data_IF_250847007922
#
_entry.id   IF_250847007922
#
_cell.length_a   1.000
_cell.length_b   1.000
_cell.length_c   1.000
_cell.angle_alpha   90.00
_cell.angle_beta   90.00
_cell.angle_gamma   90.00
#
_symmetry.space_group_name_H-M   'P 1'
#
loop_
_entity.id
_entity.type
_entity.pdbx_description
1 polymer ?
#
# COMPACT_ATOMS: atom_id res chain seq x y z
N UNK A 1 7.60 -10.42 -17.85
CA UNK A 1 6.82 -10.77 -18.12
C UNK A 1 5.89 -10.95 -16.60
N UNK A 2 4.85 -9.77 -16.39
CA UNK A 2 3.88 -9.79 -15.43
C UNK A 2 3.19 -10.83 -15.44
N UNK A 3 2.69 -11.56 -13.90
CA UNK A 3 1.93 -12.42 -13.72
C UNK A 3 1.08 -12.53 -12.81
N UNK A 4 -0.35 -12.58 -12.71
CA UNK A 4 -0.96 -11.60 -11.90
C UNK A 4 -2.29 -13.20 -11.17
N UNK A 5 -2.24 -13.00 -10.21
CA UNK A 5 -3.66 -13.45 -9.06
C UNK A 5 -4.44 -12.53 -8.70
N UNK A 6 -5.94 -13.47 -8.67
CA UNK A 6 -7.06 -12.90 -7.77
C UNK A 6 -7.40 -13.08 -6.74
N UNK A 7 -7.98 -12.80 -6.09
CA UNK A 7 -8.17 -13.78 -4.86
C UNK A 7 -9.62 -12.41 -4.01
N UNK A 8 -10.23 -13.18 -3.19
CA UNK A 8 -11.33 -12.36 -2.36
C UNK A 8 -10.85 -12.13 -0.95
N UNK A 9 -11.75 -10.81 -0.52
CA UNK A 9 -10.92 -10.66 0.48
C UNK A 9 -12.65 -9.79 1.50
N UNK A 10 -12.39 -9.27 2.39
CA UNK A 10 -13.30 -8.35 3.39
C UNK A 10 -13.37 -6.76 2.10
N UNK A 11 -12.46 -6.69 1.58
CA UNK A 11 -12.62 -5.32 0.96
C UNK A 11 -13.14 -5.72 -0.98
N UNK A 12 -13.37 -6.98 -0.77
CA UNK A 12 -13.91 -7.09 -1.89
C UNK A 12 -12.85 -8.20 -3.05
N UNK A 13 -12.47 -8.44 -4.29
CA UNK A 13 -11.74 -8.95 -5.25
C UNK A 13 -10.51 -7.75 -5.17
N UNK A 14 -9.75 -8.64 -5.10
CA UNK A 14 -8.12 -8.29 -5.27
C UNK A 14 -7.47 -8.91 -6.58
N UNK A 15 -6.81 -7.78 -6.91
CA UNK A 15 -5.58 -8.16 -7.97
C UNK A 15 -4.56 -7.94 -7.35
N UNK A 16 -3.69 -9.15 -7.90
CA UNK A 16 -1.75 -9.14 -7.15
C UNK A 16 -1.28 -9.30 -8.54
N UNK A 17 -0.11 -8.87 -8.27
CA UNK A 17 0.83 -8.51 -9.50
C UNK A 17 2.19 -9.17 -9.19
N UNK A 18 3.42 -9.60 -9.98
CA UNK A 18 4.19 -9.81 -10.06
C UNK A 18 5.30 -9.59 -10.70
N UNK A 19 6.55 -9.42 -10.90
CA UNK A 19 7.72 -9.02 -12.20
C UNK A 19 8.60 -9.59 -11.68
N UNK A 20 9.40 -10.73 -11.60
CA UNK A 20 11.08 -10.95 -11.73
C UNK A 20 11.13 -11.80 -10.15
N UNK A 21 10.12 -12.00 -9.54
CA UNK A 21 10.38 -12.41 -8.40
C UNK A 21 9.76 -11.53 -7.08
N UNK A 22 9.27 -10.64 -7.55
CA UNK A 22 8.80 -9.39 -6.25
C UNK A 22 7.66 -8.88 -6.65
N UNK A 23 7.04 -8.53 -5.85
CA UNK A 23 5.62 -7.92 -6.00
C UNK A 23 5.45 -6.32 -6.69
N UNK A 24 4.63 -6.60 -7.65
CA UNK A 24 4.96 -4.61 -8.08
C UNK A 24 3.28 -4.29 -8.24
N UNK A 25 2.61 -4.93 -7.67
CA UNK A 25 0.73 -4.36 -7.49
C UNK A 25 0.12 -5.26 -6.51
N UNK A 26 -1.14 -4.53 -6.06
CA UNK A 26 -1.81 -5.21 -5.56
C UNK A 26 -3.10 -3.80 -5.49
N UNK A 27 -4.30 -4.30 -6.51
CA UNK A 27 -5.23 -3.23 -6.36
C UNK A 27 -6.49 -4.26 -6.33
N UNK A 28 -7.54 -3.04 -5.57
CA UNK A 28 -9.00 -3.35 -5.15
C UNK A 28 -9.98 -3.48 -6.41
N UNK A 29 -11.05 -4.70 -6.78
CA UNK A 29 -11.67 -4.24 -7.21
C UNK A 29 -12.35 -2.99 -7.13
N UNK A 30 -12.20 -2.41 -8.72
CA UNK A 30 -13.24 -0.60 -8.91
C UNK A 30 -12.57 0.83 -8.16
N UNK A 31 -11.20 0.25 -7.77
CA UNK A 31 -10.48 1.40 -7.09
C UNK A 31 -9.98 2.15 -8.59
N UNK A 32 -9.53 3.66 -7.91
CA UNK A 32 -8.79 4.69 -8.45
C UNK A 32 -7.65 4.27 -9.42
N UNK A 33 -7.49 4.67 -11.03
CA UNK A 33 -6.01 4.21 -10.78
C UNK A 33 -5.66 2.03 -11.06
N UNK A 34 -6.53 1.65 -11.32
CA UNK A 34 -6.16 0.29 -11.74
C UNK A 34 -5.79 0.44 -12.74
N UNK A 35 -4.60 -0.51 -13.17
CA UNK A 35 -4.12 -0.36 -14.35
C UNK A 35 -4.45 -1.49 -15.22
N UNK A 36 -4.20 -0.82 -16.53
CA UNK A 36 -4.12 -2.02 -17.46
C UNK A 36 -3.01 -2.54 -17.82
N UNK A 37 -2.89 -3.96 -17.88
CA UNK A 37 -2.29 -5.04 -18.09
C UNK A 37 -2.60 -6.08 -19.15
N UNK A 38 -2.58 -5.94 -20.63
CA UNK A 38 -3.21 -6.82 -21.62
C UNK A 38 -2.48 -8.07 -21.75
N UNK A 39 -1.05 -7.91 -21.10
CA UNK A 39 0.02 -9.04 -21.70
C UNK A 39 0.08 -9.63 -20.32
N UNK A 40 -0.44 -9.69 -18.76
CA UNK A 40 -0.27 -9.92 -17.92
C UNK A 40 -0.47 -11.31 -18.07
N UNK A 41 0.40 -12.44 -17.58
CA UNK A 41 -0.29 -14.30 -17.38
C UNK A 41 -0.83 -14.26 -15.99
N UNK A 42 -2.31 -15.16 -16.43
CA UNK A 42 -2.67 -15.32 -15.08
C UNK A 42 -2.66 -16.94 -14.67
N UNK A 43 -0.91 -16.50 -14.28
CA UNK A 43 -0.58 -17.84 -13.86
C UNK A 43 -0.14 -17.66 -12.28
N UNK A 44 -0.05 -18.95 -11.12
CA UNK A 44 0.95 -18.61 -10.08
C UNK A 44 2.31 -18.51 -10.42
N UNK A 45 2.75 -18.02 -9.00
CA UNK A 45 3.77 -18.21 -8.79
C UNK A 45 4.19 -18.06 -7.73
N UNK A 46 5.49 -18.50 -7.03
CA UNK A 46 5.63 -18.50 -5.53
C UNK A 46 5.50 -17.09 -4.98
N UNK A 47 6.00 -16.33 -5.62
CA UNK A 47 6.09 -14.61 -4.72
C UNK A 47 4.04 -14.63 -4.89
N UNK A 48 3.48 -14.61 -5.46
CA UNK A 48 2.46 -14.11 -5.85
C UNK A 48 0.87 -15.64 -4.48
N UNK A 49 1.92 -16.33 -4.49
CA UNK A 49 1.29 -17.89 -3.60
C UNK A 49 1.54 -17.49 -2.50
N UNK A 50 2.82 -17.02 -1.82
CA UNK A 50 3.30 -16.33 -0.45
C UNK A 50 2.53 -14.74 -0.05
N UNK A 51 2.26 -13.61 -1.09
CA UNK A 51 1.14 -12.75 -1.12
C UNK A 51 -0.66 -13.33 -0.46
N UNK A 52 -0.54 -14.16 -1.24
CA UNK A 52 -1.98 -14.48 -0.80
C UNK A 52 -2.40 -14.86 0.21
N UNK A 53 -1.05 -15.86 1.07
CA UNK A 53 -1.14 -16.14 2.20
C UNK A 53 -1.03 -15.12 3.33
N UNK A 54 -0.35 -14.14 2.76
CA UNK A 54 0.13 -12.87 3.94
C UNK A 54 -1.33 -12.18 3.75
N UNK A 55 -1.83 -11.85 2.88
CA UNK A 55 -3.01 -11.54 2.80
C UNK A 55 -3.96 -11.92 3.62
N UNK A 56 -4.09 -13.38 3.87
CA UNK A 56 -4.77 -14.42 4.33
C UNK A 56 -5.04 -14.17 5.89
N UNK A 57 -3.58 -14.16 6.24
CA UNK A 57 -3.09 -13.65 7.74
C UNK A 57 -3.07 -12.51 8.13
N UNK A 58 -3.37 -11.72 7.02
CA UNK A 58 -3.48 -9.98 7.77
C UNK A 58 -5.23 -10.34 7.82
N UNK A 59 -5.97 -11.07 6.86
CA UNK A 59 -7.39 -10.65 7.04
C UNK A 59 -8.34 -11.47 8.60
N UNK A 60 -6.85 -12.55 8.84
CA UNK A 60 -7.48 -13.78 9.93
C UNK A 60 -7.01 -12.77 11.07
N UNK A 61 -6.73 -11.69 11.47
CA UNK A 61 -6.20 -10.74 12.51
C UNK A 61 -4.74 -10.97 12.90
N UNK A 62 -3.91 -11.91 12.56
CA UNK A 62 -2.94 -11.70 12.49
C UNK A 62 -1.72 -10.45 12.39
N UNK A 63 -0.51 -10.44 12.71
CA UNK A 63 -0.14 -9.12 12.19
C UNK A 63 1.56 -9.70 11.60
N UNK A 64 1.38 -10.14 9.95
CA UNK A 64 2.49 -10.34 9.74
C UNK A 64 3.19 -9.22 9.00
N UNK A 65 4.38 -9.83 8.95
CA UNK A 65 5.31 -8.31 8.85
C UNK A 65 5.50 -8.29 7.13
N UNK A 66 5.91 -7.36 6.56
CA UNK A 66 5.74 -6.84 5.48
C UNK A 66 7.25 -7.10 4.84
N UNK A 67 7.81 -7.22 5.32
CA UNK A 67 9.30 -7.57 5.23
C UNK A 67 9.62 -9.21 4.90
N UNK A 68 8.55 -10.15 5.18
CA UNK A 68 8.37 -11.30 4.55
C UNK A 68 8.20 -11.62 2.86
N UNK A 69 7.85 -10.23 2.20
CA UNK A 69 7.36 -10.10 1.03
C UNK A 69 8.54 -9.20 -0.12
N UNK A 70 8.89 -9.85 -1.19
CA UNK A 70 9.83 -8.69 -1.77
C UNK A 70 8.78 -8.07 -2.63
N UNK A 71 9.02 -6.79 -2.05
CA UNK A 71 8.02 -5.49 -2.94
C UNK A 71 9.16 -4.60 -3.97
N UNK A 72 8.62 -4.47 -5.20
CA UNK A 72 9.35 -3.60 -6.19
C UNK A 72 7.68 -3.00 -6.69
N UNK A 73 7.74 -1.80 -6.08
CA UNK A 73 6.43 -0.80 -6.43
C UNK A 73 7.30 0.33 -7.76
N UNK A 74 6.76 0.39 -8.75
CA UNK A 74 7.39 0.71 -9.98
C UNK A 74 6.90 2.25 -9.57
N UNK A 75 7.59 3.34 -9.95
CA UNK A 75 7.66 4.88 -9.58
C UNK A 75 8.87 5.43 -9.42
N UNK A 76 8.28 6.80 -9.31
CA UNK A 76 9.62 7.69 -9.43
C UNK A 76 10.06 7.95 -8.58
N UNK A 77 11.85 8.37 -8.35
CA UNK A 77 12.43 8.14 -6.93
C UNK A 77 11.58 9.05 -6.00
N UNK A 78 11.07 10.01 -6.05
CA UNK A 78 10.01 10.26 -4.92
C UNK A 78 9.14 9.56 -4.60
N UNK A 79 8.21 8.93 -5.24
CA UNK A 79 7.48 7.96 -4.77
C UNK A 79 8.05 7.02 -4.45
N UNK A 80 8.72 6.33 -4.59
CA UNK A 80 9.89 5.11 -3.97
C UNK A 80 9.72 5.49 -2.62
N UNK A 81 10.58 6.73 -2.40
CA UNK A 81 10.98 7.15 -1.12
C UNK A 81 10.08 7.30 -0.16
N UNK A 82 8.55 7.94 -0.53
CA UNK A 82 7.28 8.22 -0.01
C UNK A 82 7.18 6.49 0.42
N UNK A 83 6.77 5.67 -0.48
CA UNK A 83 6.42 4.32 -0.24
C UNK A 83 7.33 3.38 0.74
N UNK A 84 8.99 3.92 0.56
CA UNK A 84 9.54 3.10 1.68
C UNK A 84 9.25 3.50 3.34
N UNK A 85 8.85 5.40 3.43
CA UNK A 85 8.51 5.72 4.62
C UNK A 85 6.98 4.78 4.92
N UNK A 86 6.24 4.75 4.04
CA UNK A 86 4.76 3.82 4.48
C UNK A 86 5.37 2.45 5.08
N UNK A 87 6.32 1.81 4.43
CA UNK A 87 6.48 0.27 5.01
C UNK A 87 6.84 0.26 6.59
N UNK A 88 7.38 1.74 7.24
CA UNK A 88 7.64 2.07 8.60
C UNK A 88 6.31 2.12 9.44
N UNK A 89 5.36 2.55 9.20
CA UNK A 89 4.49 2.40 9.88
C UNK A 89 3.73 1.64 10.66
N UNK A 90 4.01 1.43 11.63
CA UNK A 90 3.92 0.40 12.50
C UNK A 90 2.11 0.21 12.36
N UNK A 91 2.02 -1.21 12.25
CA UNK A 91 0.26 -1.95 12.79
C UNK A 91 -0.31 -1.23 13.70
N UNK A 92 -1.94 -0.69 13.40
CA UNK A 92 -2.73 -0.14 14.09
C UNK A 92 -2.07 0.83 14.54
N UNK A 93 -1.37 1.75 13.82
CA UNK A 93 -0.82 3.16 13.90
C UNK A 93 -0.61 3.83 12.67
N UNK A 94 -0.83 5.24 13.23
CA UNK A 94 -1.37 5.87 11.49
C UNK A 94 -0.29 7.51 11.74
N UNK A 95 0.30 8.00 10.84
CA UNK A 95 0.72 9.47 10.43
C UNK A 95 0.02 10.37 9.72
N UNK A 96 0.78 11.26 9.43
CA UNK A 96 -0.22 12.45 8.81
C UNK A 96 1.08 12.54 7.38
N UNK A 97 0.43 13.63 6.63
CA UNK A 97 1.21 13.98 5.26
C UNK A 97 2.19 14.83 5.86
N UNK A 98 2.12 15.74 6.87
CA UNK A 98 2.47 17.08 6.95
C UNK A 98 3.80 16.33 7.84
N UNK A 99 3.77 15.03 8.65
CA UNK A 99 5.21 14.61 9.38
C UNK A 99 5.51 13.52 8.42
N UNK A 100 5.39 12.90 7.35
CA UNK A 100 6.15 12.41 6.42
C UNK A 100 6.83 13.64 5.44
N UNK A 101 5.77 14.53 5.18
CA UNK A 101 6.74 15.65 4.55
C UNK A 101 8.03 16.02 5.79
N UNK A 102 7.92 16.41 6.63
CA UNK A 102 8.78 16.65 7.67
C UNK A 102 9.46 15.90 7.61
N UNK A 103 9.78 14.45 7.98
CA UNK A 103 10.72 13.73 7.73
C UNK A 103 11.63 13.22 6.34
N UNK A 104 10.94 13.45 5.24
CA UNK A 104 11.61 14.02 4.35
C UNK A 104 12.02 15.14 4.03
N UNK A 105 11.81 16.07 4.37
CA UNK A 105 12.39 17.30 4.81
C UNK A 105 13.74 17.22 5.26
N UNK A 106 13.94 16.61 6.47
CA UNK A 106 14.90 16.27 7.47
C UNK A 106 16.16 15.63 6.83
N UNK A 107 15.54 14.13 6.32
CA UNK A 107 16.49 13.61 5.49
C UNK A 107 17.00 13.78 4.51
N UNK A 108 16.48 15.17 3.59
CA UNK A 108 17.48 15.86 2.63
C UNK A 108 17.69 16.87 2.96
N UNK A 109 17.90 17.59 4.14
CA UNK A 109 18.85 18.62 5.07
C UNK A 109 18.04 19.95 4.40
N UNK A 110 16.87 19.97 4.03
CA UNK A 110 15.87 20.81 3.23
C UNK A 110 14.98 21.45 4.27
N UNK A 111 14.81 22.85 4.25
CA UNK A 111 13.96 23.45 5.18
C UNK A 111 12.28 23.30 5.20
N UNK A 112 11.79 22.63 4.26
CA UNK A 112 10.41 22.48 3.48
C UNK A 112 10.27 21.19 2.73
N UNK A 113 8.96 20.29 3.08
CA UNK A 113 8.52 19.64 1.85
C UNK A 113 7.14 19.63 1.69
N UNK A 114 6.72 19.62 0.68
CA UNK A 114 5.76 19.97 0.30
C UNK A 114 4.29 18.99 0.79
N UNK A 115 3.45 18.83 1.98
CA UNK A 115 2.37 17.76 1.97
C UNK A 115 1.69 17.39 0.94
N UNK A 116 1.48 18.11 0.41
CA UNK A 116 0.46 17.95 -1.10
C UNK A 116 1.28 17.00 -1.85
N UNK A 117 2.74 17.32 -2.14
CA UNK A 117 3.58 16.20 -3.37
C UNK A 117 3.77 14.72 -2.44
N UNK A 118 3.37 14.92 -1.01
CA UNK A 118 3.49 13.58 0.06
C UNK A 118 1.97 13.27 -0.50
N UNK A 119 1.11 13.64 -0.51
CA UNK A 119 0.02 13.31 -0.56
C UNK A 119 -0.34 12.45 -1.64
N UNK A 120 0.06 13.42 -2.87
CA UNK A 120 0.02 12.78 -4.33
C UNK A 120 0.73 11.27 -4.72
N UNK A 121 1.90 11.24 -4.11
CA UNK A 121 3.15 10.02 -3.48
C UNK A 121 2.31 9.08 -3.36
N UNK A 122 1.47 9.35 -1.74
CA UNK A 122 0.86 8.58 -1.32
C UNK A 122 -0.79 7.74 -2.22
N UNK A 123 -1.00 8.88 -2.82
CA UNK A 123 -2.23 8.62 -3.57
C UNK A 123 -2.49 7.28 -4.82
N UNK A 124 -0.66 7.11 -4.87
CA UNK A 124 -0.56 6.16 -6.19
C UNK A 124 0.21 5.26 -5.87
N UNK A 125 0.19 4.71 -4.38
CA UNK A 125 1.15 3.36 -4.27
C UNK A 125 0.36 2.26 -4.85
N UNK A 126 1.33 1.58 -5.57
CA UNK A 126 0.79 0.77 -6.74
C UNK A 126 0.28 -0.64 -5.61
N UNK A 127 0.46 -0.70 -4.84
CA UNK A 127 0.43 -1.95 -3.81
C UNK A 127 -0.05 -1.47 -2.49
N UNK A 128 -1.15 -1.55 -2.40
CA UNK A 128 -2.24 -1.09 -1.75
C UNK A 128 -1.99 -2.62 0.05
N UNK A 129 -2.46 -1.98 0.67
CA UNK A 129 -2.24 -2.90 2.28
C UNK A 129 -1.17 -3.20 2.28
N UNK A 130 -0.67 -3.68 1.58
CA UNK A 130 1.40 -4.36 2.04
C UNK A 130 1.76 -2.93 1.74
N UNK A 131 2.16 -2.38 1.17
CA UNK A 131 2.65 -0.67 1.53
C UNK A 131 1.53 0.23 2.48
N UNK A 132 1.33 0.50 3.57
CA UNK A 132 0.25 0.67 4.08
C UNK A 132 -0.26 2.55 3.94
N UNK A 133 -0.28 2.04 2.52
CA UNK A 133 -0.76 4.24 2.45
C UNK A 133 -2.23 4.38 3.22
N UNK A 134 -3.09 3.72 3.73
CA UNK A 134 -3.61 3.75 4.28
C UNK A 134 -3.99 4.39 6.11
N UNK A 135 -2.74 4.12 6.64
CA UNK A 135 -2.12 4.47 7.22
C UNK A 135 -2.03 5.98 7.80
N UNK A 136 -1.90 6.57 6.27
CA UNK A 136 -1.77 8.16 6.52
C UNK A 136 -3.69 8.92 6.75
N UNK A 137 -3.06 9.75 7.45
CA UNK A 137 -4.56 10.47 7.72
C UNK A 137 -3.70 11.88 7.66
N UNK A 138 -5.08 13.07 7.69
CA UNK A 138 -5.01 14.59 7.86
C UNK A 138 -4.36 14.72 9.50
N UNK A 139 -3.79 15.90 9.34
CA UNK A 139 -3.12 16.74 10.51
C UNK A 139 -4.22 15.93 11.41
N UNK A 140 -5.85 16.28 11.63
CA UNK A 140 -6.67 16.35 12.82
C UNK A 140 -6.87 15.17 12.80
N UNK A 141 -6.40 13.73 11.78
CA UNK A 141 -7.20 12.23 12.25
C UNK A 141 -8.27 12.12 11.19
N UNK A 142 -8.81 13.37 9.81
CA UNK A 142 -9.49 13.28 9.00
C UNK A 142 -9.14 12.11 8.52
N UNK A 143 -9.94 11.30 7.74
CA UNK A 143 -10.20 10.67 6.63
C UNK A 143 -9.61 11.31 5.31
N UNK A 144 -8.65 11.35 4.19
CA UNK A 144 -8.45 12.33 3.03
C UNK A 144 -8.27 10.77 2.17
N UNK A 145 -8.37 10.66 1.14
CA UNK A 145 -7.87 10.43 -0.57
C UNK A 145 -7.61 8.87 0.01
N UNK A 146 -8.18 8.02 -0.55
CA UNK A 146 -7.51 6.74 -0.82
C UNK A 146 -8.01 5.66 -2.17
N UNK A 147 -6.92 5.69 -2.80
CA UNK A 147 -7.16 5.25 -4.37
C UNK A 147 -8.25 3.65 -4.07
N UNK A 148 -8.20 3.19 -3.27
CA UNK A 148 -9.60 1.89 -2.32
C UNK A 148 -10.87 3.05 -2.40
N UNK A 149 -10.80 3.66 -2.11
CA UNK A 149 -12.07 4.58 -1.84
C UNK A 149 -11.96 4.53 -0.32
N UNK A 150 -12.71 5.57 0.29
CA UNK A 150 -12.47 5.96 1.44
C UNK A 150 -13.36 5.01 3.11
N UNK A 151 -14.41 4.18 1.96
CA UNK A 151 -14.72 3.05 2.82
C UNK A 151 -13.93 2.34 3.31
N UNK A 152 -13.23 1.87 2.31
CA UNK A 152 -12.08 0.81 2.19
C UNK A 152 -10.70 1.13 3.08
N UNK A 153 -10.78 2.29 2.97
CA UNK A 153 -9.60 2.81 4.37
C UNK A 153 -9.73 3.06 5.33
N UNK A 154 -11.42 3.51 6.14
CA UNK A 154 -11.99 3.12 7.15
C UNK A 154 -11.88 1.58 7.56
N UNK A 155 -11.98 0.95 7.33
CA UNK A 155 -12.20 -0.51 6.72
C UNK A 155 -10.98 -1.00 7.46
N UNK A 156 -9.82 -0.78 7.13
CA UNK A 156 -8.69 -1.16 7.34
C UNK A 156 -7.70 -0.21 8.29
N UNK A 157 -8.13 0.58 8.64
CA UNK A 157 -8.25 1.32 10.29
C UNK A 157 -8.94 0.97 11.50
N UNK A 158 -9.92 0.52 11.23
CA UNK A 158 -10.55 -0.05 11.92
C UNK A 158 -10.45 -1.52 11.87
N UNK A 159 -10.01 -2.12 11.20
CA UNK A 159 -9.82 -3.57 11.39
C UNK A 159 -8.18 -3.42 12.25
N UNK A 160 -7.24 -2.91 11.86
CA UNK A 160 -6.11 -3.00 12.58
C UNK A 160 -5.80 -2.17 14.04
N UNK A 161 -7.21 -1.27 13.86
CA UNK A 161 -7.39 -0.93 15.78
C UNK A 161 -7.71 -1.70 16.07
N UNK A 162 -8.83 -2.88 15.83
CA UNK A 162 -9.50 -3.73 16.95
C UNK A 162 -8.84 -5.54 16.69
N UNK A 163 -7.65 -5.05 15.89
CA UNK A 163 -7.39 -6.75 16.22
C UNK A 163 -5.74 -6.50 16.74
N UNK A 164 -6.10 -7.26 17.62
CA UNK A 164 -4.34 -7.41 18.23
C UNK A 164 -4.00 -8.46 18.39
#
# INVERSE_FOLDING_TARGET
MIRIQTMDSPLGELTLAEENGAIIGLWMQGQKYFPQLPEALKEQSSVLTQAERWLKRYFDGQRPQIQELPLNPKGSPFCREVWALLCRIPYGQTTSYAALASQIARSRGIPHMSAQAVGNAVGHNPISILIPCHRVVGSSGQLTGYAGGLERKKWLLNWERNTK
#
